data_IF_481998035493
#
_entry.id   IF_481998035493
#
_cell.length_a   1.000
_cell.length_b   1.000
_cell.length_c   1.000
_cell.angle_alpha   90.00
_cell.angle_beta   90.00
_cell.angle_gamma   90.00
#
_symmetry.space_group_name_H-M   'P 1'
#
loop_
_entity.id
_entity.type
_entity.pdbx_description
1 polymer ?
#
# COMPACT_ATOMS: atom_id res chain seq x y z
N UNK A 1 -33.41 26.52 -25.29
CA UNK A 1 -34.08 25.63 -24.85
C UNK A 1 -33.21 24.69 -24.38
N UNK A 2 -32.12 24.80 -23.46
CA UNK A 2 -30.40 24.36 -23.64
C UNK A 2 -30.50 23.27 -22.23
N UNK A 3 -30.88 21.52 -23.19
CA UNK A 3 -30.49 20.66 -21.52
C UNK A 3 -29.85 20.57 -20.78
N UNK A 4 -29.97 20.17 -19.85
CA UNK A 4 -28.64 19.86 -18.68
C UNK A 4 -27.16 20.12 -18.66
N UNK A 5 -26.55 20.46 -17.85
CA UNK A 5 -24.95 20.68 -17.35
C UNK A 5 -25.03 18.70 -17.05
N UNK A 6 -23.58 18.33 -17.67
CA UNK A 6 -23.24 16.97 -17.47
C UNK A 6 -23.03 16.94 -15.77
N UNK A 7 -23.93 16.13 -15.34
CA UNK A 7 -23.55 15.71 -13.37
C UNK A 7 -22.30 15.15 -13.56
N UNK A 8 -21.50 15.76 -13.08
CA UNK A 8 -20.08 14.95 -12.92
C UNK A 8 -20.58 14.31 -11.73
N UNK A 9 -20.23 13.05 -11.76
CA UNK A 9 -21.10 11.98 -10.42
C UNK A 9 -19.59 12.30 -9.79
N UNK A 10 -18.91 12.95 -8.60
CA UNK A 10 -17.79 12.44 -7.99
C UNK A 10 -17.44 10.96 -7.56
N UNK A 11 -16.54 10.29 -7.75
CA UNK A 11 -16.52 9.27 -7.56
C UNK A 11 -16.51 9.13 -6.05
N UNK A 12 -17.09 8.28 -5.13
CA UNK A 12 -16.91 8.59 -3.45
C UNK A 12 -16.20 8.14 -3.28
N UNK A 13 -15.06 7.48 -3.71
CA UNK A 13 -13.09 7.55 -3.76
C UNK A 13 -12.49 8.57 -3.63
N UNK A 14 -12.98 9.91 -4.45
CA UNK A 14 -12.44 11.19 -4.28
C UNK A 14 -12.88 12.06 -2.97
N UNK A 15 -14.25 11.43 -2.49
CA UNK A 15 -14.80 12.29 -1.39
C UNK A 15 -14.00 11.83 -0.20
N UNK A 16 -13.67 10.11 -0.07
CA UNK A 16 -13.33 9.73 1.15
C UNK A 16 -11.80 10.51 1.20
N UNK A 17 -11.05 10.57 0.01
CA UNK A 17 -9.72 11.07 0.17
C UNK A 17 -9.16 12.56 1.17
N UNK A 18 -10.44 12.66 1.38
CA UNK A 18 -10.42 14.20 1.92
C UNK A 18 -10.72 14.22 3.89
N UNK A 19 -10.71 12.77 4.12
CA UNK A 19 -11.09 12.70 5.15
C UNK A 19 -9.56 12.20 6.60
N UNK A 20 -8.32 11.80 6.09
CA UNK A 20 -7.87 11.69 7.14
C UNK A 20 -6.41 12.10 6.59
N UNK A 21 -5.61 12.94 6.87
CA UNK A 21 -4.61 13.72 6.81
C UNK A 21 -3.28 12.55 6.34
N UNK A 22 -3.42 10.96 6.90
CA UNK A 22 -2.56 10.23 6.95
C UNK A 22 -3.26 8.80 5.59
N UNK A 23 -3.79 9.03 5.48
CA UNK A 23 -4.48 8.34 4.40
C UNK A 23 -4.90 8.98 3.16
N UNK A 24 -3.95 9.30 2.07
CA UNK A 24 -3.84 9.68 1.12
C UNK A 24 -4.49 8.49 -0.14
N UNK A 25 -5.89 8.85 -0.47
CA UNK A 25 -6.52 7.58 -2.06
C UNK A 25 -5.56 7.85 -2.82
N UNK A 26 -5.37 7.13 -3.31
CA UNK A 26 -4.90 6.74 -5.35
C UNK A 26 -5.93 6.83 -6.03
N UNK A 27 -6.11 8.24 -6.99
CA UNK A 27 -6.78 8.57 -7.41
C UNK A 27 -6.89 7.19 -9.08
N UNK A 28 -8.06 6.65 -9.50
CA UNK A 28 -7.94 5.87 -10.82
C UNK A 28 -7.19 6.25 -11.69
N UNK A 29 -7.01 7.24 -12.19
CA UNK A 29 -6.18 7.89 -13.14
C UNK A 29 -4.73 7.18 -13.20
N UNK A 30 -4.12 7.57 -11.73
CA UNK A 30 -2.94 7.35 -11.33
C UNK A 30 -3.02 5.84 -11.64
N UNK A 31 -3.81 5.38 -10.04
CA UNK A 31 -3.66 3.96 -10.25
C UNK A 31 -3.66 3.01 -11.24
N UNK A 32 -4.00 3.49 -12.47
CA UNK A 32 -4.10 3.19 -14.14
C UNK A 32 -2.85 3.07 -14.93
N UNK A 33 -2.09 4.55 -14.32
CA UNK A 33 -1.12 4.96 -15.05
C UNK A 33 0.19 3.73 -14.70
N UNK A 34 0.15 3.72 -13.05
CA UNK A 34 0.85 3.13 -12.42
C UNK A 34 0.86 0.93 -12.74
N UNK A 35 -0.55 0.91 -13.24
CA UNK A 35 -0.49 -1.00 -13.90
C UNK A 35 -0.37 -0.84 -15.25
N UNK A 36 -0.53 0.27 -16.30
CA UNK A 36 0.05 0.74 -17.25
C UNK A 36 1.76 0.20 -17.32
N UNK A 37 2.50 0.80 -16.71
CA UNK A 37 3.92 0.78 -16.89
C UNK A 37 3.96 -0.79 -16.28
N UNK A 38 3.57 -0.97 -15.52
CA UNK A 38 3.97 -2.84 -14.83
C UNK A 38 3.94 -3.53 -16.58
N UNK A 39 2.15 -3.54 -16.92
CA UNK A 39 1.98 -4.51 -18.45
C UNK A 39 3.08 -4.29 -19.71
N UNK A 40 3.13 -2.65 -19.41
CA UNK A 40 4.64 -2.66 -20.34
C UNK A 40 5.61 -3.04 -20.28
N UNK A 41 5.88 -3.08 -19.09
CA UNK A 41 7.82 -3.85 -18.59
C UNK A 41 7.22 -5.10 -18.94
N UNK A 42 6.06 -5.73 -18.03
CA UNK A 42 5.94 -7.45 -18.55
C UNK A 42 6.25 -7.59 -19.90
N UNK A 43 5.30 -6.60 -20.80
CA UNK A 43 5.49 -6.94 -21.95
C UNK A 43 7.18 -7.03 -22.97
N UNK A 44 7.57 -6.44 -22.63
CA UNK A 44 9.47 -5.98 -22.96
C UNK A 44 9.63 -6.81 -22.70
N UNK A 45 9.61 -7.71 -21.25
CA UNK A 45 10.33 -8.52 -20.62
C UNK A 45 10.27 -10.06 -20.96
N UNK A 46 8.71 -10.07 -21.51
CA UNK A 46 8.48 -11.35 -21.79
C UNK A 46 7.92 -11.83 -23.51
N UNK A 47 8.70 -11.01 -24.52
CA UNK A 47 8.49 -11.16 -25.59
C UNK A 47 7.60 -10.86 -26.62
N UNK A 48 6.51 -9.65 -26.00
CA UNK A 48 5.27 -9.13 -26.42
C UNK A 48 4.14 -9.76 -25.23
N UNK A 49 4.61 -10.57 -24.63
CA UNK A 49 3.13 -11.60 -23.90
C UNK A 49 2.32 -10.48 -23.00
N UNK A 50 1.04 -10.92 -23.15
CA UNK A 50 0.00 -10.12 -22.04
C UNK A 50 0.20 -10.47 -21.00
N UNK A 51 0.30 -9.58 -19.58
CA UNK A 51 0.04 -9.97 -18.44
C UNK A 51 -0.79 -10.30 -17.84
N UNK A 52 -2.02 -9.79 -18.29
CA UNK A 52 -3.26 -9.74 -17.84
C UNK A 52 -4.13 -11.16 -18.48
N UNK A 53 -3.30 -12.01 -19.73
CA UNK A 53 -3.57 -12.99 -20.04
C UNK A 53 -2.93 -14.49 -19.41
N UNK A 54 -2.28 -14.06 -18.50
CA UNK A 54 -1.47 -15.13 -17.54
C UNK A 54 -1.96 -15.62 -16.50
N UNK A 55 -2.72 -17.01 -16.36
CA UNK A 55 -3.38 -17.39 -14.74
C UNK A 55 -2.73 -17.42 -13.99
N UNK A 56 -1.14 -17.34 -14.18
CA UNK A 56 -0.23 -17.96 -13.09
C UNK A 56 1.07 -16.43 -12.34
N UNK A 57 -0.04 -15.43 -12.75
CA UNK A 57 0.70 -14.20 -12.26
C UNK A 57 0.01 -13.61 -10.70
N UNK A 58 0.76 -13.25 -9.87
CA UNK A 58 0.30 -12.92 -8.36
C UNK A 58 0.74 -11.38 -8.13
N UNK A 59 -0.35 -11.06 -7.24
CA UNK A 59 -0.45 -9.19 -7.68
C UNK A 59 -0.88 -8.97 -6.13
N UNK A 60 0.13 -7.86 -5.49
CA UNK A 60 -0.43 -7.69 -3.94
C UNK A 60 0.10 -6.60 -3.56
N UNK A 61 -1.37 -5.90 -2.84
CA UNK A 61 -0.98 -4.01 -2.58
C UNK A 61 -1.04 -4.94 -1.02
N UNK A 62 0.43 -4.23 -0.49
CA UNK A 62 0.57 -4.47 0.82
C UNK A 62 0.42 -3.48 1.77
N UNK A 63 -0.62 -2.17 1.23
CA UNK A 63 -1.13 -0.89 2.06
C UNK A 63 -2.29 -0.54 0.92
N UNK A 64 -3.01 -1.83 1.30
CA UNK A 64 -4.52 -1.64 0.32
C UNK A 64 -5.69 -0.21 0.89
N UNK A 65 -6.08 0.80 0.30
CA UNK A 65 -7.10 1.54 1.39
C UNK A 65 -8.23 1.02 0.31
N UNK A 66 -8.92 1.85 -0.94
CA UNK A 66 -9.93 1.62 -1.38
C UNK A 66 -10.25 0.37 -2.09
N UNK A 67 -8.58 -0.17 -2.30
CA UNK A 67 -8.57 -1.20 -3.34
C UNK A 67 -8.58 -0.85 -4.25
N UNK A 68 -8.31 0.46 -4.96
CA UNK A 68 -8.22 0.49 -6.90
C UNK A 68 -7.40 0.05 -7.55
N UNK A 69 -5.83 -0.33 -6.46
CA UNK A 69 -5.10 -0.94 -7.43
C UNK A 69 -5.58 -2.98 -8.14
N UNK A 70 -6.06 -2.98 -7.37
CA UNK A 70 -6.88 -4.40 -6.82
C UNK A 70 -7.76 -4.70 -7.85
N UNK A 71 -9.01 -3.69 -7.52
CA UNK A 71 -9.99 -3.18 -8.81
C UNK A 71 -9.90 -3.22 -10.01
N UNK A 72 -8.80 -2.61 -10.28
CA UNK A 72 -7.83 -2.42 -11.56
C UNK A 72 -7.48 -3.45 -12.16
N UNK A 73 -6.46 -4.24 -11.35
CA UNK A 73 -5.90 -5.56 -11.31
C UNK A 73 -7.24 -6.14 -12.20
N UNK A 74 -7.80 -6.45 -11.32
CA UNK A 74 -9.00 -7.42 -11.19
C UNK A 74 -9.77 -7.16 -12.53
N UNK A 75 -9.95 -6.23 -12.97
CA UNK A 75 -11.10 -6.00 -14.31
C UNK A 75 -10.05 -6.61 -15.66
N UNK A 76 -8.43 -5.72 -15.43
CA UNK A 76 -7.75 -6.44 -16.54
C UNK A 76 -7.70 -8.01 -16.91
N UNK A 77 -7.54 -8.47 -15.89
CA UNK A 77 -7.53 -10.00 -15.60
C UNK A 77 -8.76 -10.96 -16.23
N UNK A 78 -10.33 -10.68 -15.79
CA UNK A 78 -11.20 -10.73 -15.87
C UNK A 78 -11.14 -10.88 -17.29
N UNK A 79 -10.66 -9.64 -17.81
CA UNK A 79 -11.07 -9.39 -19.30
C UNK A 79 -9.74 -10.10 -20.37
N UNK A 80 -8.05 -10.61 -19.95
CA UNK A 80 -7.04 -10.34 -20.12
C UNK A 80 -7.17 -12.77 -20.18
N UNK A 81 -8.40 -13.31 -19.37
CA UNK A 81 -8.11 -14.71 -19.44
C UNK A 81 -9.57 -15.07 -19.91
N UNK A 82 -10.25 -14.39 -20.68
CA UNK A 82 -11.22 -14.79 -21.38
C UNK A 82 -10.96 -15.96 -22.09
N UNK A 83 -9.92 -16.38 -22.76
CA UNK A 83 -9.77 -17.73 -23.65
C UNK A 83 -9.09 -18.97 -23.21
N UNK A 84 -8.08 -18.14 -21.93
CA UNK A 84 -7.55 -19.57 -21.05
C UNK A 84 -8.71 -20.20 -20.29
N UNK A 85 -10.02 -19.09 -19.36
CA UNK A 85 -10.95 -20.04 -19.21
C UNK A 85 -12.28 -18.85 -18.94
N UNK A 86 -12.94 -19.69 -19.62
CA UNK A 86 -14.08 -19.15 -20.63
C UNK A 86 -15.06 -18.64 -19.93
N UNK A 87 -15.11 -19.19 -18.56
CA UNK A 87 -16.84 -19.22 -17.92
C UNK A 87 -16.34 -18.24 -16.91
N UNK A 88 -17.46 -17.16 -16.73
CA UNK A 88 -17.01 -15.69 -16.16
C UNK A 88 -16.48 -15.96 -14.49
N UNK A 89 -17.76 -16.95 -14.12
CA UNK A 89 -17.78 -17.39 -12.83
C UNK A 89 -16.25 -18.11 -12.38
N UNK A 90 -15.73 -18.47 -12.92
CA UNK A 90 -14.24 -19.95 -12.90
C UNK A 90 -13.58 -18.91 -13.33
N UNK A 91 -13.83 -17.96 -13.73
CA UNK A 91 -12.28 -17.05 -13.93
C UNK A 91 -12.52 -16.01 -13.18
N UNK A 92 -13.62 -15.66 -12.12
CA UNK A 92 -13.70 -14.85 -10.94
C UNK A 92 -13.14 -15.10 -10.04
N UNK A 93 -13.43 -16.22 -10.27
CA UNK A 93 -13.08 -17.40 -8.42
C UNK A 93 -11.62 -17.46 -8.56
N UNK A 94 -10.94 -17.68 -9.94
CA UNK A 94 -9.99 -18.02 -9.86
C UNK A 94 -8.73 -16.45 -9.45
N UNK A 95 -9.19 -15.82 -10.37
CA UNK A 95 -8.52 -14.41 -10.24
C UNK A 95 -8.62 -14.07 -9.02
N UNK A 96 -9.60 -13.86 -8.37
CA UNK A 96 -9.71 -13.84 -6.84
C UNK A 96 -9.10 -14.75 -5.92
N UNK A 97 -9.00 -15.79 -5.68
CA UNK A 97 -8.76 -17.07 -4.74
C UNK A 97 -7.37 -16.70 -5.02
N UNK A 98 -6.32 -17.08 -6.32
CA UNK A 98 -5.43 -17.43 -6.75
C UNK A 98 -3.82 -16.15 -7.11
N UNK A 99 -4.70 -15.05 -7.51
CA UNK A 99 -3.73 -13.74 -8.37
C UNK A 99 -3.91 -12.98 -7.23
N UNK A 100 -5.14 -12.30 -7.07
CA UNK A 100 -5.45 -10.77 -6.04
C UNK A 100 -5.19 -11.22 -5.08
N UNK A 101 -4.42 -10.11 -4.14
CA UNK A 101 -3.95 -10.62 -2.41
C UNK A 101 -3.95 -8.65 -1.87
N UNK A 102 -4.07 -8.34 -1.01
CA UNK A 102 -4.26 -7.36 -0.21
C UNK A 102 -4.02 -7.23 1.16
N UNK A 103 -2.90 -6.37 1.68
CA UNK A 103 -3.24 -6.14 3.33
C UNK A 103 -3.90 -4.89 3.59
N UNK A 104 -4.77 -4.47 4.06
CA UNK A 104 -5.38 -3.15 4.32
C UNK A 104 -4.64 -3.07 5.81
N UNK A 105 -4.38 -1.54 6.20
CA UNK A 105 -4.03 -0.77 7.01
C UNK A 105 -4.74 -0.48 8.11
N UNK A 106 -6.26 -0.35 7.87
CA UNK A 106 -7.18 0.03 9.02
C UNK A 106 -8.45 -0.91 8.40
N UNK A 107 -9.03 -1.20 9.91
CA UNK A 107 -10.59 -2.05 9.35
C UNK A 107 -11.44 -1.14 8.37
N UNK A 108 -11.38 -0.17 8.58
CA UNK A 108 -12.18 0.36 7.37
C UNK A 108 -11.23 0.22 6.42
N UNK A 109 -10.19 0.65 6.02
CA UNK A 109 -9.67 0.04 4.47
C UNK A 109 -9.93 -1.37 4.18
N UNK A 110 -9.92 -2.24 4.96
CA UNK A 110 -10.45 -3.77 4.52
C UNK A 110 -11.52 -3.79 4.12
N UNK A 111 -12.78 -3.08 4.96
CA UNK A 111 -14.40 -2.84 4.52
C UNK A 111 -14.24 -2.34 2.92
N UNK A 112 -13.50 -1.28 3.28
CA UNK A 112 -13.66 -0.30 1.74
C UNK A 112 -13.28 -1.56 0.39
N UNK A 113 -11.79 -1.73 0.88
CA UNK A 113 -11.01 -2.74 -0.36
C UNK A 113 -12.29 -3.74 -0.50
N UNK A 114 -12.24 -4.83 0.44
CA UNK A 114 -13.20 -5.77 0.00
C UNK A 114 -14.74 -5.48 -0.83
N UNK A 115 -15.45 -4.29 -0.55
CA UNK A 115 -16.57 -4.16 -1.09
C UNK A 115 -15.86 -3.57 -2.36
N UNK A 116 -15.06 -2.91 -2.89
CA UNK A 116 -14.46 -3.04 -4.35
C UNK A 116 -14.15 -3.80 -5.02
N UNK A 117 -13.26 -4.91 -4.93
CA UNK A 117 -13.54 -5.97 -5.19
C UNK A 117 -14.09 -7.26 -5.35
N UNK A 118 -14.76 -7.85 -3.56
CA UNK A 118 -15.54 -8.37 -3.88
C UNK A 118 -16.79 -8.25 -4.36
N UNK A 119 -17.51 -7.01 -4.61
CA UNK A 119 -18.60 -6.40 -4.51
C UNK A 119 -19.47 -6.66 -2.98
N UNK A 120 -18.87 -7.26 -2.09
CA UNK A 120 -19.22 -7.24 -0.79
C UNK A 120 -18.32 -6.74 0.42
N UNK A 121 -18.92 -6.59 1.84
CA UNK A 121 -17.59 -6.30 2.81
C UNK A 121 -17.58 -7.57 3.30
N UNK A 122 -17.88 -8.96 2.94
CA UNK A 122 -17.31 -10.22 3.42
C UNK A 122 -17.30 -10.79 2.12
N UNK A 123 -16.12 -11.68 1.98
CA UNK A 123 -15.73 -12.00 0.74
C UNK A 123 -16.76 -13.73 0.39
N UNK A 124 -17.04 -14.45 2.00
CA UNK A 124 -18.13 -15.50 1.89
C UNK A 124 -19.37 -15.58 2.26
N UNK A 125 -19.83 -14.37 1.47
CA UNK A 125 -21.83 -14.27 1.49
C UNK A 125 -22.37 -14.17 -0.01
N UNK A 126 -23.69 -14.25 0.39
CA UNK A 126 -24.41 -14.04 -1.02
C UNK A 126 -24.37 -13.12 -1.93
N UNK A 127 -23.31 -12.38 -1.34
CA UNK A 127 -23.57 -10.68 -2.23
C UNK A 127 -22.08 -10.79 -2.71
N UNK A 128 -21.08 -12.05 -2.35
CA UNK A 128 -20.15 -11.63 -2.80
C UNK A 128 -19.45 -12.35 -4.37
N UNK A 129 -19.27 -11.41 -5.84
CA UNK A 129 -19.05 -12.27 -6.50
C UNK A 129 -18.17 -13.35 -6.90
N UNK A 130 -17.05 -13.40 -5.48
CA UNK A 130 -16.10 -14.99 -5.64
C UNK A 130 -17.32 -15.82 -4.28
N UNK A 131 -17.19 -16.97 -5.23
CA UNK A 131 -17.92 -17.65 -4.30
C UNK A 131 -16.91 -19.35 -4.00
N UNK A 132 -16.01 -18.85 -3.62
CA UNK A 132 -15.00 -19.93 -3.43
C UNK A 132 -14.58 -19.52 -2.04
N UNK A 133 -14.26 -18.61 -1.24
CA UNK A 133 -14.05 -18.59 0.10
C UNK A 133 -14.82 -18.73 1.01
N UNK A 134 -13.76 -19.78 1.63
CA UNK A 134 -14.53 -20.30 3.19
C UNK A 134 -14.17 -18.61 4.67
N UNK A 135 -13.61 -18.08 3.99
CA UNK A 135 -13.16 -17.19 4.87
C UNK A 135 -14.02 -15.87 4.41
N UNK A 136 -14.38 -14.45 5.79
CA UNK A 136 -15.03 -13.15 5.16
C UNK A 136 -14.19 -12.39 5.42
N UNK A 137 -12.87 -12.45 5.07
CA UNK A 137 -11.62 -11.68 4.31
C UNK A 137 -11.14 -11.94 3.12
N UNK A 138 -11.72 -13.29 2.75
CA UNK A 138 -10.61 -13.34 1.64
C UNK A 138 -9.47 -13.11 1.44
N UNK A 139 -8.67 -12.80 0.17
CA UNK A 139 -7.10 -12.16 0.28
C UNK A 139 -7.24 -10.74 0.56
N UNK A 140 -8.06 -10.02 1.08
CA UNK A 140 -7.88 -8.77 1.21
C UNK A 140 -7.77 -9.00 2.89
N UNK A 141 -6.45 -9.43 3.34
CA UNK A 141 -6.29 -9.44 5.22
C UNK A 141 -6.53 -7.97 5.45
N UNK A 142 -7.14 -7.84 6.48
CA UNK A 142 -6.64 -6.86 8.17
C UNK A 142 -6.98 -7.91 9.07
N UNK A 143 -5.99 -7.97 10.48
CA UNK A 143 -5.91 -7.48 11.66
C UNK A 143 -4.81 -6.30 12.32
N UNK A 144 -5.59 -6.37 13.31
CA UNK A 144 -5.06 -5.31 14.34
C UNK A 144 -3.65 -5.88 14.88
N UNK A 145 -2.58 -4.75 14.41
CA UNK A 145 -1.10 -5.54 14.62
C UNK A 145 -1.09 -4.41 16.09
N UNK A 146 0.05 -4.47 16.39
CA UNK A 146 0.66 -3.88 17.78
C UNK A 146 1.70 -4.15 17.71
N UNK A 147 2.49 -2.78 18.38
CA UNK A 147 3.39 -2.29 18.43
C UNK A 147 4.97 -2.89 19.17
N UNK A 148 5.89 -3.70 19.26
CA UNK A 148 6.84 -4.13 19.63
C UNK A 148 7.87 -2.91 20.42
N UNK A 149 7.69 -2.41 22.22
CA UNK A 149 8.83 -1.56 22.35
C UNK A 149 9.81 -1.98 23.03
N UNK A 150 10.57 -1.35 22.55
CA UNK A 150 11.91 -1.71 23.05
C UNK A 150 12.92 -0.58 23.91
N UNK A 151 13.77 -0.66 24.52
CA UNK A 151 14.89 0.36 25.17
C UNK A 151 13.60 1.20 25.99
N UNK A 152 13.85 2.48 26.12
CA UNK A 152 13.31 3.53 27.11
C UNK A 152 14.24 3.79 28.95
N UNK A 153 13.25 4.52 29.45
CA UNK A 153 14.08 5.18 30.66
C UNK A 153 13.39 4.51 32.09
N UNK A 154 14.02 3.41 32.93
CA UNK A 154 13.81 2.91 33.82
C UNK A 154 13.54 3.79 35.05
N UNK A 155 11.84 4.32 35.45
CA UNK A 155 11.17 5.03 36.52
C UNK A 155 10.90 3.80 37.85
N UNK A 156 11.15 4.56 38.83
CA UNK A 156 10.33 4.07 39.82
C UNK A 156 9.21 5.12 39.93
N UNK A 157 8.10 4.09 39.93
CA UNK A 157 6.85 5.50 40.27
C UNK A 157 5.81 4.26 41.41
N UNK A 158 5.23 4.89 42.14
CA UNK A 158 4.65 4.28 43.23
C UNK A 158 3.26 4.43 43.21
N UNK A 159 2.84 2.97 43.11
CA UNK A 159 1.39 2.48 42.82
C UNK A 159 0.75 3.21 43.83
N UNK A 160 -0.62 3.61 43.61
CA UNK A 160 -0.99 4.75 44.08
C UNK A 160 -2.69 3.77 44.74
N UNK A 161 -2.26 2.56 44.55
CA UNK A 161 -3.36 1.56 45.32
C UNK A 161 -2.45 0.80 46.22
N UNK A 162 -1.57 0.22 46.29
CA UNK A 162 -0.48 -0.30 47.49
C UNK A 162 0.48 0.39 47.92
N UNK A 163 0.77 1.70 47.55
CA UNK A 163 1.72 2.19 48.19
C UNK A 163 3.45 1.70 47.85
N UNK A 164 3.44 0.71 47.03
CA UNK A 164 4.72 0.42 46.67
C UNK A 164 5.04 0.52 45.50
N UNK A 165 6.61 0.63 45.33
CA UNK A 165 7.33 1.24 44.53
C UNK A 165 6.99 -0.34 43.13
N UNK A 166 6.76 0.28 41.69
CA UNK A 166 6.72 -0.02 40.98
C UNK A 166 7.78 0.52 39.80
N UNK A 167 8.03 -0.50 39.17
CA UNK A 167 8.93 -0.42 37.93
C UNK A 167 8.25 0.20 36.71
N UNK A 168 8.65 1.29 35.83
CA UNK A 168 8.01 1.67 34.54
C UNK A 168 9.59 1.98 33.58
N UNK A 169 8.61 1.76 32.31
CA UNK A 169 9.65 2.54 31.23
C UNK A 169 9.16 3.44 30.29
N UNK A 170 9.42 4.35 30.35
CA UNK A 170 9.15 5.72 29.72
C UNK A 170 9.95 5.76 28.77
N UNK A 171 9.50 6.55 27.59
CA UNK A 171 10.58 6.96 26.24
C UNK A 171 11.18 5.74 25.72
N UNK A 172 10.13 4.31 25.41
CA UNK A 172 10.36 3.57 24.80
C UNK A 172 9.96 3.67 23.25
N UNK A 173 10.29 2.62 22.38
CA UNK A 173 10.39 2.99 20.82
C UNK A 173 10.21 1.48 20.00
N UNK A 174 9.18 1.76 19.01
CA UNK A 174 8.85 0.34 18.43
C UNK A 174 10.14 -0.01 17.56
N UNK A 175 10.41 -1.19 17.97
CA UNK A 175 11.32 -1.90 17.16
C UNK A 175 11.70 -1.81 15.58
N UNK A 176 10.31 -1.88 15.04
CA UNK A 176 10.08 -2.04 13.54
C UNK A 176 9.63 -0.25 13.14
N UNK A 177 8.92 0.40 13.11
CA UNK A 177 8.74 1.41 12.86
C UNK A 177 9.36 2.88 13.60
N UNK A 178 9.90 2.55 14.79
CA UNK A 178 10.06 3.76 15.77
C UNK A 178 9.46 4.37 15.94
N UNK A 179 8.41 4.09 16.35
CA UNK A 179 6.93 5.08 16.90
C UNK A 179 7.08 5.10 18.17
N UNK A 180 7.09 6.43 18.96
CA UNK A 180 7.15 6.26 20.28
C UNK A 180 5.92 6.21 21.06
N UNK A 181 6.29 5.34 22.19
CA UNK A 181 5.23 4.51 22.92
C UNK A 181 4.30 5.89 23.34
N UNK A 182 4.64 7.07 23.93
CA UNK A 182 3.69 7.50 24.53
C UNK A 182 2.81 8.41 23.84
N UNK A 183 3.30 8.00 22.28
CA UNK A 183 2.21 8.67 21.18
C UNK A 183 1.26 7.69 20.52
N UNK A 184 1.60 6.71 20.99
CA UNK A 184 0.96 5.30 19.87
C UNK A 184 0.57 3.95 20.78
N UNK A 185 0.57 3.82 22.15
CA UNK A 185 0.41 3.06 23.07
C UNK A 185 -0.84 3.93 23.42
N UNK A 186 -2.53 3.53 22.58
CA UNK A 186 -3.35 4.32 22.00
C UNK A 186 -4.57 3.76 23.03
N UNK A 187 -4.26 2.56 23.37
CA UNK A 187 -5.38 1.36 23.75
C UNK A 187 -6.35 0.51 22.73
N UNK A 188 -7.21 -0.53 22.75
CA UNK A 188 -7.63 -1.12 21.92
C UNK A 188 -8.57 -0.45 21.09
N UNK A 189 -9.23 0.45 21.46
CA UNK A 189 -10.28 1.24 20.75
C UNK A 189 -9.87 2.38 19.62
N UNK A 190 -8.56 2.67 19.64
CA UNK A 190 -8.05 3.98 18.68
C UNK A 190 -6.61 2.87 17.94
N UNK A 191 -7.07 2.69 16.33
CA UNK A 191 -6.06 2.49 15.73
C UNK A 191 -4.59 2.48 16.19
N UNK A 192 -3.54 1.61 16.10
CA UNK A 192 -2.11 1.32 16.65
C UNK A 192 -1.58 2.43 15.62
N UNK A 193 -1.61 2.18 14.28
CA UNK A 193 -1.06 2.70 13.35
C UNK A 193 0.98 1.96 13.46
N UNK A 194 0.32 0.31 13.51
CA UNK A 194 1.24 -0.67 13.70
C UNK A 194 0.60 -1.76 12.41
N UNK A 195 1.72 -1.78 11.29
CA UNK A 195 1.20 -2.32 9.84
C UNK A 195 1.54 -3.67 9.54
N UNK A 196 0.87 -4.76 9.28
CA UNK A 196 1.21 -6.17 9.56
C UNK A 196 2.30 -6.37 8.49
N UNK A 197 2.67 -5.49 7.50
CA UNK A 197 3.29 -5.76 6.11
C UNK A 197 5.07 -5.27 6.52
N UNK A 198 4.91 -4.13 7.38
CA UNK A 198 6.04 -3.97 8.51
C UNK A 198 6.87 -4.33 9.58
N UNK A 199 5.90 -4.56 10.18
CA UNK A 199 6.11 -5.03 11.74
C UNK A 199 6.17 -6.83 11.91
N UNK A 200 7.36 -7.04 11.17
CA UNK A 200 7.32 -8.08 11.40
C UNK A 200 9.19 -8.11 10.29
N UNK A 201 10.04 -9.34 11.13
CA UNK A 201 11.20 -9.02 10.90
C UNK A 201 11.84 -10.32 9.41
N UNK A 202 10.69 -11.02 9.49
CA UNK A 202 10.46 -12.02 8.05
C UNK A 202 9.44 -11.71 7.73
N UNK A 203 9.54 -10.72 6.11
CA UNK A 203 7.90 -10.06 5.28
C UNK A 203 7.77 -11.98 4.99
N UNK A 204 8.66 -12.50 4.11
CA UNK A 204 8.04 -13.73 3.15
C UNK A 204 7.08 -15.13 4.28
N UNK A 205 7.88 -15.18 5.62
CA UNK A 205 6.73 -15.76 6.88
C UNK A 205 5.62 -15.56 7.18
N UNK A 206 5.74 -13.76 7.39
CA UNK A 206 4.86 -13.37 7.62
C UNK A 206 3.72 -13.41 6.60
N UNK A 207 3.67 -13.49 5.08
CA UNK A 207 2.69 -13.56 4.20
C UNK A 207 2.15 -14.74 4.11
N UNK A 208 3.11 -16.05 4.00
CA UNK A 208 2.51 -17.47 4.46
C UNK A 208 2.01 -17.95 5.51
N UNK A 209 1.59 -17.12 6.91
CA UNK A 209 0.76 -17.22 7.75
C UNK A 209 -0.44 -16.68 7.17
N UNK A 210 -0.41 -15.45 6.68
CA UNK A 210 -1.58 -14.83 6.21
C UNK A 210 -2.10 -15.59 4.80
N UNK A 211 -1.52 -15.38 3.68
CA UNK A 211 -1.95 -16.04 2.76
C UNK A 211 -1.83 -17.82 2.22
N UNK A 212 -0.89 -18.25 3.08
CA UNK A 212 -0.64 -19.92 3.24
C UNK A 212 0.95 -20.24 2.73
N UNK A 213 1.20 -21.81 2.85
CA UNK A 213 2.44 -21.77 2.28
C UNK A 213 2.89 -21.74 1.01
N UNK A 214 3.87 -21.09 0.45
CA UNK A 214 4.98 -20.88 -0.52
C UNK A 214 4.23 -19.85 -1.57
N UNK A 215 3.87 -19.07 -0.63
CA UNK A 215 2.78 -18.13 -1.51
C UNK A 215 4.23 -16.90 -1.73
N UNK A 216 3.86 -16.62 -3.24
CA UNK A 216 5.36 -15.68 -3.20
C UNK A 216 4.49 -14.47 -4.38
N UNK A 217 4.59 -13.43 -4.76
CA UNK A 217 4.29 -11.85 -5.28
C UNK A 217 5.29 -11.83 -6.77
N UNK A 218 4.33 -11.87 -7.83
CA UNK A 218 4.85 -11.24 -9.28
C UNK A 218 5.18 -9.79 -9.24
N UNK A 219 4.31 -9.54 -8.63
CA UNK A 219 4.15 -7.41 -9.03
C UNK A 219 3.96 -7.34 -7.43
N UNK A 220 4.50 -6.55 -7.09
CA UNK A 220 4.34 -5.36 -6.05
C UNK A 220 4.11 -4.01 -5.94
N UNK A 221 2.60 -3.61 -5.91
CA UNK A 221 2.24 -2.56 -6.11
C UNK A 221 1.09 -1.91 -5.03
N UNK A 222 1.67 -0.71 -5.15
CA UNK A 222 0.67 0.59 -4.15
C UNK A 222 0.70 1.27 -3.89
N UNK A 223 0.43 2.38 -2.75
CA UNK A 223 0.14 3.66 -2.05
C UNK A 223 0.59 3.49 -0.78
N UNK A 224 1.45 3.24 0.19
CA UNK A 224 2.03 3.01 1.35
C UNK A 224 1.85 4.28 2.40
N UNK A 225 1.57 4.51 3.19
CA UNK A 225 1.17 5.41 4.13
C UNK A 225 2.33 5.88 4.21
N UNK A 226 2.23 7.92 4.45
CA UNK A 226 3.60 8.39 4.41
C UNK A 226 4.72 8.51 5.09
N UNK A 227 3.73 8.72 6.66
CA UNK A 227 3.95 8.94 7.86
C UNK A 227 3.36 8.73 8.87
N UNK A 228 4.02 8.38 10.11
CA UNK A 228 3.40 8.84 11.34
C UNK A 228 3.92 9.96 11.74
N UNK A 229 1.88 10.37 12.36
CA UNK A 229 1.58 11.81 13.19
C UNK A 229 2.38 11.61 14.74
N UNK A 230 3.43 12.63 14.96
CA UNK A 230 4.05 12.50 16.27
C UNK A 230 3.51 13.29 17.57
N UNK A 231 2.00 13.57 17.29
CA UNK A 231 0.70 13.73 18.60
C UNK A 231 0.94 15.61 18.98
N UNK A 232 2.53 16.06 18.34
CA UNK A 232 2.48 17.44 19.18
C UNK A 232 1.90 18.30 17.78
N UNK A 233 2.09 19.25 18.20
CA UNK A 233 1.67 20.69 17.49
C UNK A 233 3.02 21.38 17.09
N UNK A 234 3.71 20.56 16.76
CA UNK A 234 5.48 20.56 16.11
C UNK A 234 5.52 20.01 15.27
N UNK A 235 5.61 20.51 13.97
CA UNK A 235 6.01 19.72 12.45
C UNK A 235 7.00 18.30 12.47
N UNK A 236 7.11 17.11 12.88
CA UNK A 236 8.02 16.41 12.67
C UNK A 236 7.62 15.07 12.74
N UNK A 237 6.54 14.76 11.49
CA UNK A 237 5.97 13.69 10.96
C UNK A 237 7.18 12.88 10.38
N UNK A 238 7.35 11.59 10.98
CA UNK A 238 8.65 10.35 10.88
C UNK A 238 8.40 10.08 9.64
N UNK A 239 8.79 9.95 8.09
CA UNK A 239 8.37 9.07 7.41
C UNK A 239 8.32 7.86 7.67
N UNK A 240 7.50 6.81 6.99
CA UNK A 240 7.14 5.55 6.87
C UNK A 240 6.98 4.68 6.08
N UNK A 241 6.94 5.13 4.97
CA UNK A 241 6.74 4.23 3.39
C UNK A 241 7.67 3.61 2.93
N UNK A 242 9.19 4.42 3.33
CA UNK A 242 10.69 3.45 2.81
C UNK A 242 10.50 2.03 3.43
N UNK A 243 9.88 2.12 4.48
CA UNK A 243 9.59 0.48 5.63
C UNK A 243 8.98 -0.43 4.26
N UNK A 244 8.00 -0.10 4.08
CA UNK A 244 6.93 -0.67 2.93
C UNK A 244 7.84 -0.63 2.02
N UNK A 245 8.63 -0.12 1.10
CA UNK A 245 9.59 0.27 -0.02
C UNK A 245 10.42 -0.86 0.37
N UNK A 246 11.19 -1.53 1.45
CA UNK A 246 12.11 -1.83 1.89
C UNK A 246 11.76 -3.45 1.94
N UNK A 247 10.48 -3.77 2.59
CA UNK A 247 10.11 -4.92 2.77
C UNK A 247 9.12 -5.55 1.65
N UNK A 248 8.56 -4.35 0.63
CA UNK A 248 8.62 -5.22 -0.43
C UNK A 248 9.46 -5.63 -1.64
N UNK A 249 10.90 -5.02 -1.71
CA UNK A 249 11.82 -5.37 -2.13
C UNK A 249 12.61 -6.81 -1.63
N UNK A 250 12.55 -6.99 -0.05
CA UNK A 250 13.10 -8.55 0.12
C UNK A 250 11.94 -9.57 0.17
N UNK A 251 10.94 -9.04 -0.37
CA UNK A 251 9.75 -10.32 -0.73
C UNK A 251 10.57 -10.49 -1.95
N UNK A 252 11.41 -9.48 -2.95
CA UNK A 252 11.86 -10.48 -4.17
C UNK A 252 10.93 -10.49 -5.22
N UNK A 253 9.86 -9.61 -5.51
CA UNK A 253 9.23 -10.25 -6.63
C UNK A 253 9.97 -9.93 -8.09
N UNK A 254 9.20 -9.62 -9.18
CA UNK A 254 9.52 -9.76 -10.66
C UNK A 254 9.49 -7.98 -10.90
N UNK A 255 8.65 -7.36 -10.32
CA UNK A 255 7.91 -6.37 -10.42
C UNK A 255 7.67 -5.40 -9.10
N UNK A 256 8.41 -4.53 -8.83
CA UNK A 256 7.57 -3.27 -7.85
C UNK A 256 7.07 -1.92 -8.12
N UNK A 257 5.93 -1.33 -7.73
CA UNK A 257 5.59 0.03 -8.34
C UNK A 257 5.04 0.56 -7.00
N UNK A 258 6.19 1.74 -6.43
CA UNK A 258 5.45 2.34 -5.43
C UNK A 258 5.01 3.97 -6.14
N UNK A 259 3.99 4.64 -5.27
CA UNK A 259 3.51 5.93 -5.31
C UNK A 259 4.19 6.79 -3.88
N UNK A 260 5.00 7.39 -3.65
CA UNK A 260 5.31 8.09 -2.47
C UNK A 260 6.10 9.23 -2.06
N UNK A 261 6.00 10.55 -1.28
CA UNK A 261 6.34 11.71 -1.44
C UNK A 261 7.63 11.77 -2.31
N UNK A 262 8.43 12.85 -3.21
CA UNK A 262 9.16 12.93 -3.51
C UNK A 262 10.58 13.48 -3.19
N UNK A 263 10.12 13.87 -2.17
CA UNK A 263 11.18 14.35 -0.68
C UNK A 263 12.64 13.34 -0.39
N UNK A 264 12.14 11.76 -0.48
CA UNK A 264 13.30 10.84 -0.93
C UNK A 264 14.16 11.31 -1.45
N UNK A 265 14.14 11.85 -2.85
CA UNK A 265 15.07 12.15 -3.90
C UNK A 265 15.94 13.13 -3.55
N UNK A 266 15.74 14.32 -2.51
CA UNK A 266 16.43 15.37 -1.78
C UNK A 266 17.29 14.52 -0.36
N UNK A 267 16.49 13.81 0.06
CA UNK A 267 16.68 13.73 1.29
C UNK A 267 15.91 13.91 2.67
N UNK A 268 16.24 13.68 3.46
CA UNK A 268 15.29 14.02 4.96
C UNK A 268 15.56 13.94 6.22
N UNK A 269 14.72 14.24 7.35
CA UNK A 269 14.70 13.87 8.53
C UNK A 269 14.76 11.69 8.37
N UNK A 270 15.63 10.84 8.54
CA UNK A 270 15.63 9.45 8.79
C UNK A 270 15.56 8.82 7.23
N UNK A 271 16.07 9.49 6.27
CA UNK A 271 15.49 8.91 4.79
C UNK A 271 16.94 8.78 4.42
N UNK A 272 18.11 9.62 4.86
CA UNK A 272 19.31 9.09 3.73
C UNK A 272 20.34 8.03 3.61
N UNK A 273 19.86 6.38 4.34
CA UNK A 273 20.22 5.37 4.27
C UNK A 273 19.35 4.89 2.97
N UNK A 274 17.54 5.21 2.95
CA UNK A 274 16.80 4.64 2.05
C UNK A 274 17.14 5.74 0.70
N UNK A 275 18.06 6.41 0.77
CA UNK A 275 17.88 7.10 -0.48
C UNK A 275 19.14 7.50 -0.84
N UNK A 276 20.48 6.81 -0.25
CA UNK A 276 21.63 6.39 -0.63
C UNK A 276 21.51 4.65 -1.51
N UNK A 277 20.46 3.73 -0.68
CA UNK A 277 20.26 2.89 -1.43
C UNK A 277 19.43 2.33 -2.76
N UNK A 278 18.05 3.20 -2.57
CA UNK A 278 17.53 3.81 -3.85
C UNK A 278 18.05 4.05 -4.99
N UNK A 279 19.20 5.19 -5.04
CA UNK A 279 19.75 5.84 -5.68
C UNK A 279 21.06 5.38 -6.41
N UNK A 280 21.69 4.14 -5.92
CA UNK A 280 22.53 3.25 -6.16
C UNK A 280 21.93 1.77 -6.61
N UNK A 281 20.87 1.90 -6.97
CA UNK A 281 19.82 0.44 -7.18
C UNK A 281 19.44 0.89 -8.47
N UNK A 282 20.46 -0.04 -9.32
CA UNK A 282 20.44 0.26 -11.35
C UNK A 282 19.10 -0.76 -11.27
N UNK A 283 17.77 -0.72 -10.16
CA UNK A 283 16.93 -1.86 -10.92
C UNK A 283 15.76 -0.64 -10.90
N UNK A 284 15.75 0.25 -10.82
CA UNK A 284 14.63 1.61 -10.70
C UNK A 284 15.10 1.83 -12.27
N UNK A 285 13.51 1.66 -13.13
CA UNK A 285 13.35 1.58 -14.08
C UNK A 285 12.99 3.09 -14.91
N UNK A 286 11.76 2.67 -14.05
CA UNK A 286 11.25 4.30 -14.46
C UNK A 286 10.57 5.40 -13.08
N UNK A 287 10.71 6.39 -13.42
CA UNK A 287 10.27 7.62 -12.58
C UNK A 287 9.10 8.57 -12.89
N UNK A 288 8.78 8.56 -12.76
CA UNK A 288 7.52 9.44 -12.68
C UNK A 288 7.18 10.60 -11.59
N UNK A 289 8.11 12.08 -11.80
CA UNK A 289 8.04 12.33 -10.96
C UNK A 289 6.33 14.25 -10.95
N UNK A 290 6.00 14.18 -9.72
CA UNK A 290 4.77 15.11 -9.77
C UNK A 290 5.59 16.27 -8.67
N UNK A 291 6.12 17.01 -9.44
CA UNK A 291 6.79 18.43 -8.68
C UNK A 291 5.45 19.11 -7.96
N UNK A 292 3.86 19.44 -8.34
CA UNK A 292 2.66 19.75 -7.71
C UNK A 292 1.98 18.52 -7.45
N UNK A 293 1.95 17.96 -6.02
CA UNK A 293 1.00 16.72 -5.57
C UNK A 293 -0.36 16.86 -5.98
N UNK A 294 -1.04 18.41 -6.38
CA UNK A 294 -2.17 18.92 -6.80
C UNK A 294 -2.39 17.80 -7.93
N UNK A 295 -1.31 17.97 -8.75
CA UNK A 295 -1.50 17.12 -10.49
C UNK A 295 -1.50 15.99 -10.34
N UNK A 296 -1.20 14.96 -9.60
CA UNK A 296 -1.30 13.91 -9.00
C UNK A 296 -2.64 13.43 -8.14
N UNK A 297 -2.35 13.87 -6.84
CA UNK A 297 -3.73 14.09 -5.98
C UNK A 297 -4.36 15.27 -5.74
N UNK A 298 -5.70 15.50 -6.71
CA UNK A 298 -6.18 16.57 -6.80
C UNK A 298 -6.67 16.96 -5.06
N UNK A 299 -6.22 18.06 -5.02
CA UNK A 299 -6.97 18.95 -3.51
C UNK A 299 -6.18 18.70 -2.27
N UNK A 300 -5.05 17.63 -2.55
CA UNK A 300 -3.74 17.12 -1.29
C UNK A 300 -2.43 17.49 -1.70
N UNK A 301 -2.19 18.30 -0.29
CA UNK A 301 -1.19 19.07 -0.54
C UNK A 301 0.18 18.38 0.22
N UNK A 302 0.90 17.90 -0.59
CA UNK A 302 2.72 17.19 -0.34
C UNK A 302 3.98 17.69 -0.43
N UNK A 303 3.55 18.62 0.31
CA UNK A 303 4.91 19.27 0.64
C UNK A 303 6.59 18.42 -0.22
N UNK A 304 6.67 18.84 -1.42
CA UNK A 304 7.98 18.49 -2.01
C UNK A 304 8.00 17.45 -3.45
N UNK A 305 6.13 17.06 -3.61
CA UNK A 305 5.91 16.75 -4.38
C UNK A 305 5.51 15.13 -4.35
N UNK A 306 5.06 14.22 -5.34
CA UNK A 306 4.75 12.69 -5.23
C UNK A 306 5.61 12.33 -6.58
N UNK A 307 5.83 11.07 -6.00
CA UNK A 307 7.07 10.48 -7.58
C UNK A 307 6.38 8.44 -7.43
N UNK A 308 5.89 7.88 -8.29
CA UNK A 308 6.29 6.83 -8.29
C UNK A 308 6.76 6.20 -9.33
N UNK A 309 7.14 5.28 -9.21
CA UNK A 309 8.72 4.58 -9.34
C UNK A 309 8.41 3.06 -10.38
N UNK A 310 8.72 2.54 -11.34
CA UNK A 310 8.68 0.93 -11.43
C UNK A 310 10.18 0.19 -11.21
N UNK A 311 10.70 -0.57 -10.55
CA UNK A 311 11.41 -1.16 -10.41
C UNK A 311 11.24 -2.70 -10.60
N UNK A 312 12.21 -3.65 -11.25
CA UNK A 312 12.26 -4.52 -11.74
C UNK A 312 13.46 -5.40 -11.46
N UNK A 313 13.50 -6.83 -10.64
CA UNK A 313 14.79 -7.17 -10.60
C UNK A 313 15.80 -8.05 -11.22
N UNK A 314 15.24 -7.82 -12.50
CA UNK A 314 16.09 -9.00 -13.11
C UNK A 314 16.45 -8.20 -14.49
N UNK A 315 16.61 -6.60 -14.46
CA UNK A 315 16.77 -6.02 -15.44
C UNK A 315 17.54 -4.41 -14.98
N UNK A 316 18.65 -4.93 -14.21
CA UNK A 316 19.17 -3.65 -13.99
C UNK A 316 19.84 -2.43 -15.24
N UNK A 317 19.41 -1.15 -15.17
CA UNK A 317 20.05 -0.27 -16.50
C UNK A 317 19.63 0.80 -16.06
N UNK A 318 19.67 1.85 -16.86
CA UNK A 318 18.76 3.48 -16.73
C UNK A 318 17.61 3.53 -16.75
N UNK A 319 17.65 4.25 -15.59
CA UNK A 319 16.25 4.96 -15.10
C UNK A 319 15.80 5.89 -16.07
N UNK A 320 14.44 5.45 -16.60
CA UNK A 320 13.86 6.62 -17.30
C UNK A 320 13.46 7.51 -16.48
N UNK A 321 13.34 8.91 -16.46
CA UNK A 321 12.64 9.98 -15.42
C UNK A 321 11.61 10.67 -16.59
N UNK A 322 10.37 11.14 -16.30
CA UNK A 322 9.81 11.95 -16.17
C UNK A 322 9.32 12.92 -15.34
N UNK A 323 8.85 13.94 -15.70
CA UNK A 323 8.96 15.21 -14.65
C UNK A 323 7.48 16.00 -15.13
N UNK A 324 6.53 15.22 -14.26
CA UNK A 324 5.20 16.11 -13.96
C UNK A 324 4.72 17.87 -13.62
N UNK A 325 5.13 18.61 -14.82
CA UNK A 325 5.16 19.92 -14.31
C UNK A 325 3.79 20.34 -14.59
N UNK A 326 3.39 21.20 -13.22
CA UNK A 326 1.65 22.07 -13.19
C UNK A 326 1.52 22.38 -15.13
N UNK A 327 0.12 22.08 -15.63
CA UNK A 327 0.04 22.80 -16.53
C UNK A 327 -0.27 24.47 -16.34
N UNK A 328 0.51 25.04 -17.45
CA UNK A 328 0.81 26.36 -17.33
C UNK A 328 -0.89 27.06 -18.10
N UNK A 329 -1.62 27.67 -17.67
CA UNK A 329 -2.54 28.31 -18.04
C UNK A 329 -2.81 29.25 -19.17
#
# INVERSE_FOLDING_TARGET
>A
MKLLPSAHNPDVLTCIANLSNDEVFTPPEIASAMVDQVAEAWARDNGGANIWANPNVTFLDPATKSGVFLREITSRLVEGLVEEIPDLQERVNHILTRQVFGLAITNLTALLSRRSVYCSKWANRKYSIVTEFDNPAGNIWFERTEHDWQGGTREVRVNPATGEDEFVYSNRRCCYCGAGEADYNRGEDLESHAYAFIHTANIADRLERIFGEGMQFDVVIGNPPYQLSDGGAGKSAKPIYQLFVQQAMNLNPAYLSFIVPSRWMAGGKGLESFRQSMLADKRIRHLVDYIDSDEAFPGVDIAGGVSYFLWKRDDPGLCTVDTVMRGGG
#
